data_IF_179489098520
#
_entry.id   IF_179489098520
#
_cell.length_a   1.000
_cell.length_b   1.000
_cell.length_c   1.000
_cell.angle_alpha   90.00
_cell.angle_beta   90.00
_cell.angle_gamma   90.00
#
_symmetry.space_group_name_H-M   'P 1'
#
loop_
_entity.id
_entity.type
_entity.pdbx_description
1 polymer ?
#
# COMPACT_ATOMS: atom_id res chain seq x y z
N UNK A 1 18.59 -13.28 2.78
CA UNK A 1 19.48 -12.70 1.87
C UNK A 1 19.12 -11.02 2.16
N UNK A 2 18.43 -10.40 1.94
CA UNK A 2 18.14 -9.24 2.09
C UNK A 2 18.41 -8.27 3.06
N UNK A 3 18.16 -8.97 4.13
CA UNK A 3 18.37 -8.24 5.72
C UNK A 3 20.02 -8.53 5.88
N UNK A 4 20.89 -9.61 5.72
CA UNK A 4 22.43 -9.21 5.32
C UNK A 4 22.78 -8.41 4.84
N UNK A 5 22.14 -7.68 3.60
CA UNK A 5 23.02 -6.65 2.87
C UNK A 5 22.62 -5.13 3.27
N UNK A 6 21.46 -5.23 4.71
CA UNK A 6 20.94 -3.63 4.93
C UNK A 6 22.27 -2.99 6.10
N UNK A 7 22.33 -1.79 6.05
CA UNK A 7 23.44 -1.29 6.86
C UNK A 7 22.88 -0.92 8.59
N UNK A 8 24.09 -2.23 8.95
CA UNK A 8 23.84 -2.55 10.60
C UNK A 8 23.74 -1.24 11.73
N UNK A 9 24.38 0.07 11.03
CA UNK A 9 24.98 1.36 11.80
C UNK A 9 24.66 2.35 10.76
N UNK A 10 24.69 3.93 11.64
CA UNK A 10 24.38 4.70 10.78
C UNK A 10 25.45 5.10 9.89
N UNK A 11 26.83 4.83 10.37
CA UNK A 11 28.19 5.05 9.46
C UNK A 11 27.97 4.22 7.78
N UNK A 12 27.21 2.78 8.49
CA UNK A 12 27.50 2.39 7.00
C UNK A 12 26.10 2.84 5.94
N UNK A 13 24.72 3.45 6.64
CA UNK A 13 23.72 3.38 6.04
C UNK A 13 24.30 5.06 5.35
N UNK A 14 24.92 6.17 6.08
CA UNK A 14 25.32 7.32 5.46
C UNK A 14 26.56 6.59 4.12
N UNK A 15 27.40 6.08 4.57
CA UNK A 15 28.07 5.39 3.17
C UNK A 15 27.56 5.12 2.56
N UNK A 16 26.46 4.48 2.22
CA UNK A 16 25.48 3.62 1.20
C UNK A 16 24.52 4.72 0.36
N UNK A 17 24.15 5.40 1.61
CA UNK A 17 23.01 6.68 0.95
C UNK A 17 24.07 7.76 -0.01
N UNK A 18 25.36 8.25 0.14
CA UNK A 18 26.56 8.81 -0.26
C UNK A 18 26.59 7.65 -1.63
N UNK A 19 26.90 6.94 -1.71
CA UNK A 19 27.31 5.82 -2.69
C UNK A 19 26.48 5.95 -3.76
N UNK A 20 25.13 5.70 -3.19
CA UNK A 20 23.83 5.43 -4.24
C UNK A 20 23.52 7.14 -4.68
N UNK A 21 24.05 8.35 -4.15
CA UNK A 21 23.99 10.15 -4.90
C UNK A 21 24.89 9.55 -6.03
N UNK A 22 26.40 8.94 -5.69
CA UNK A 22 27.33 9.03 -6.26
C UNK A 22 26.73 8.52 -8.14
N UNK A 23 26.41 6.84 -7.44
CA UNK A 23 25.60 6.52 -8.72
C UNK A 23 24.68 6.49 -9.98
N UNK A 24 23.95 7.73 -9.29
CA UNK A 24 22.56 8.78 -10.29
C UNK A 24 22.20 7.69 -10.80
N UNK A 25 21.62 6.46 -10.77
CA UNK A 25 20.90 5.43 -11.08
C UNK A 25 19.79 5.26 -10.40
N UNK A 26 18.55 5.12 -11.13
CA UNK A 26 16.97 5.38 -10.88
C UNK A 26 16.71 4.31 -10.53
N UNK A 27 17.16 2.73 -10.89
CA UNK A 27 16.66 1.18 -10.43
C UNK A 27 17.44 1.20 -8.68
N UNK A 28 18.52 1.78 -8.48
CA UNK A 28 18.76 1.83 -7.22
C UNK A 28 18.18 2.48 -6.00
N UNK A 29 17.54 3.70 -6.48
CA UNK A 29 16.82 4.58 -5.71
C UNK A 29 15.36 3.70 -5.39
N UNK A 30 14.46 3.19 -6.56
CA UNK A 30 13.50 2.26 -6.71
C UNK A 30 14.05 1.07 -6.15
N UNK A 31 15.29 0.47 -5.91
CA UNK A 31 15.17 -0.93 -4.72
C UNK A 31 15.19 -0.50 -3.75
N UNK A 32 16.04 0.58 -3.13
CA UNK A 32 15.87 1.54 -1.53
C UNK A 32 14.37 1.80 -1.02
N UNK A 33 13.99 2.20 -2.07
CA UNK A 33 12.70 2.76 -1.66
C UNK A 33 11.54 1.63 -1.60
N UNK A 34 11.47 0.52 -2.22
CA UNK A 34 11.00 -0.99 -2.19
C UNK A 34 11.19 -1.98 -0.80
N UNK A 35 12.55 -1.56 -0.60
CA UNK A 35 13.07 -2.28 0.59
C UNK A 35 12.73 -1.28 2.00
N UNK A 36 12.43 0.13 1.96
CA UNK A 36 11.63 0.84 3.07
C UNK A 36 10.01 0.62 2.85
N UNK A 37 9.54 0.92 2.30
CA UNK A 37 8.23 0.21 2.12
C UNK A 37 8.26 -1.22 2.58
N UNK A 38 8.63 -1.95 2.22
CA UNK A 38 8.76 -3.69 2.77
C UNK A 38 9.11 -3.63 4.08
N UNK A 39 9.42 -2.73 4.78
CA UNK A 39 9.92 -2.78 6.36
C UNK A 39 8.51 -2.16 6.60
N UNK A 40 7.87 -1.40 6.23
CA UNK A 40 6.42 -0.28 6.43
C UNK A 40 5.63 -1.25 6.72
N UNK A 41 5.50 -2.07 5.48
CA UNK A 41 5.01 -3.23 5.50
C UNK A 41 4.47 -4.39 6.19
N UNK A 42 5.78 -4.85 6.57
CA UNK A 42 5.58 -5.52 7.47
C UNK A 42 5.28 -5.47 8.89
N UNK A 43 5.19 -4.41 9.11
CA UNK A 43 4.66 -3.82 10.73
C UNK A 43 3.13 -3.45 10.63
N UNK A 44 2.95 -2.78 9.08
CA UNK A 44 1.43 -1.91 9.26
C UNK A 44 0.86 -2.60 9.20
N UNK A 45 0.70 -4.07 7.96
CA UNK A 45 -0.03 -4.83 7.59
C UNK A 45 -0.11 -5.68 8.68
N UNK A 46 0.73 -6.38 9.42
CA UNK A 46 0.66 -7.28 11.01
C UNK A 46 -0.57 -6.56 11.82
N UNK A 47 -0.12 -5.76 11.59
CA UNK A 47 -1.33 -4.81 13.05
C UNK A 47 -2.87 -4.89 12.17
N UNK A 48 -2.77 -4.55 10.98
CA UNK A 48 -3.52 -4.66 9.75
C UNK A 48 -4.39 -6.10 10.34
N UNK A 49 -3.82 -7.29 10.03
CA UNK A 49 -4.16 -8.48 9.56
C UNK A 49 -4.68 -8.97 10.84
N UNK A 50 -3.51 -8.46 12.11
CA UNK A 50 -4.33 -8.89 13.43
C UNK A 50 -5.61 -8.70 14.09
N UNK A 51 -5.89 -7.58 13.47
CA UNK A 51 -7.53 -6.53 13.99
C UNK A 51 -7.94 -7.30 13.32
N UNK A 52 -8.21 -7.70 11.83
CA UNK A 52 -9.29 -8.15 11.22
C UNK A 52 -9.13 -9.90 11.76
N UNK A 53 -8.06 -10.96 11.88
CA UNK A 53 -8.33 -11.89 12.11
C UNK A 53 -9.00 -12.15 13.93
N UNK A 54 -8.25 -11.21 14.37
CA UNK A 54 -8.52 -11.58 16.34
C UNK A 54 -10.17 -10.89 16.69
N UNK A 55 -10.78 -9.73 15.42
CA UNK A 55 -12.48 -9.22 15.14
C UNK A 55 -12.39 -9.50 13.99
N UNK A 56 -13.44 -10.79 13.70
CA UNK A 56 -13.82 -10.94 12.37
C UNK A 56 -15.70 -10.46 12.88
N UNK A 57 -16.42 -10.63 13.78
CA UNK A 57 -17.27 -9.87 13.96
C UNK A 57 -17.30 -8.25 14.03
N UNK A 58 -16.25 -7.63 13.49
CA UNK A 58 -16.43 -6.11 13.16
C UNK A 58 -15.70 -5.92 11.51
N UNK A 59 -15.91 -6.85 11.14
CA UNK A 59 -16.32 -6.47 9.65
C UNK A 59 -17.14 -6.47 8.83
N UNK A 60 -17.85 -4.92 8.58
CA UNK A 60 -18.58 -4.37 7.94
C UNK A 60 -19.15 -3.49 7.90
N UNK A 61 -19.44 -2.65 6.87
CA UNK A 61 -19.85 -1.02 6.31
C UNK A 61 -19.22 -0.06 7.31
N UNK A 62 -20.34 -0.27 8.57
CA UNK A 62 -20.19 0.94 9.84
C UNK A 62 -19.12 0.50 10.62
N UNK A 63 -19.06 -0.80 10.71
CA UNK A 63 -17.71 -1.28 12.01
C UNK A 63 -16.25 -1.14 11.46
N UNK A 64 -16.46 -0.87 9.66
CA UNK A 64 -14.94 -0.57 9.36
C UNK A 64 -14.86 0.41 9.16
N UNK A 65 -15.94 1.74 9.02
CA UNK A 65 -16.17 3.13 8.91
C UNK A 65 -15.79 3.16 10.48
N UNK A 66 -16.17 2.74 11.18
CA UNK A 66 -15.97 2.96 12.62
C UNK A 66 -14.55 2.93 13.18
N UNK A 67 -14.09 1.87 13.21
CA UNK A 67 -12.24 1.80 12.94
C UNK A 67 -11.56 2.49 12.33
N UNK A 68 -11.91 2.94 11.28
CA UNK A 68 -10.84 4.10 10.49
C UNK A 68 -11.11 5.48 11.26
N UNK A 69 -12.31 5.61 11.37
CA UNK A 69 -12.32 7.06 11.80
C UNK A 69 -12.46 7.34 13.29
N UNK A 70 -13.45 6.48 14.05
CA UNK A 70 -13.76 6.52 15.76
C UNK A 70 -12.80 5.97 16.04
N UNK A 71 -12.13 4.62 15.94
CA UNK A 71 -10.81 4.29 15.94
C UNK A 71 -9.42 4.96 15.83
N UNK A 72 -9.44 6.19 15.27
CA UNK A 72 -8.78 6.97 14.64
C UNK A 72 -7.40 5.70 13.79
N UNK A 73 -8.42 5.01 13.50
CA UNK A 73 -6.92 4.07 12.45
C UNK A 73 -6.70 4.64 11.12
N UNK A 74 -7.20 5.80 10.53
CA UNK A 74 -7.22 6.71 9.32
C UNK A 74 -5.64 6.79 9.13
N UNK A 75 -5.00 7.25 10.01
CA UNK A 75 -3.19 7.42 9.80
C UNK A 75 -2.55 6.09 9.24
N UNK A 76 -2.69 4.96 10.39
CA UNK A 76 -2.38 3.70 9.34
C UNK A 76 -2.69 3.13 8.24
N UNK A 77 -3.51 3.27 8.00
CA UNK A 77 -4.36 3.07 7.08
C UNK A 77 -3.76 3.93 5.35
N UNK A 78 -3.74 5.35 5.68
CA UNK A 78 -3.04 6.14 5.12
C UNK A 78 -1.84 5.69 4.36
N UNK A 79 -0.77 5.54 5.71
CA UNK A 79 0.47 4.95 5.27
C UNK A 79 0.71 3.80 4.75
N UNK A 80 -0.39 2.76 4.84
CA UNK A 80 -0.27 1.36 4.52
C UNK A 80 -0.66 1.50 3.16
N UNK A 81 -1.20 2.27 3.02
CA UNK A 81 -1.63 2.33 1.36
C UNK A 81 -0.72 3.02 0.69
N UNK A 82 0.05 4.22 0.82
CA UNK A 82 1.29 4.42 0.27
C UNK A 82 2.23 3.67 -0.06
N UNK A 83 2.51 2.58 1.71
CA UNK A 83 3.42 1.45 1.50
C UNK A 83 3.04 0.57 0.52
N UNK A 84 2.03 0.15 0.50
CA UNK A 84 1.61 -1.20 -0.84
C UNK A 84 1.70 -0.77 -2.19
N UNK A 85 0.96 0.57 -2.56
CA UNK A 85 1.26 0.99 -4.17
C UNK A 85 2.93 1.41 -4.53
N UNK A 86 3.47 2.07 -3.34
CA UNK A 86 5.09 2.05 -3.79
C UNK A 86 5.44 0.88 -3.94
N UNK A 87 5.47 -0.14 -3.02
CA UNK A 87 6.11 -1.53 -2.90
C UNK A 87 5.69 -2.28 -4.15
N UNK A 88 4.26 -2.22 -4.39
CA UNK A 88 3.58 -3.55 -5.46
C UNK A 88 4.23 -2.76 -6.59
N UNK A 89 3.86 -1.40 -6.61
CA UNK A 89 4.48 -0.81 -8.15
C UNK A 89 5.82 -1.13 -8.76
N UNK A 90 6.72 -1.13 -7.90
CA UNK A 90 8.48 -1.11 -7.76
C UNK A 90 8.41 -2.44 -8.03
N UNK A 91 7.76 -3.48 -7.40
CA UNK A 91 8.04 -4.66 -7.62
C UNK A 91 7.40 -5.32 -8.45
N UNK A 92 6.21 -4.89 -9.14
CA UNK A 92 6.06 -5.41 -10.25
C UNK A 92 7.04 -4.91 -11.52
N UNK A 93 7.41 -3.54 -11.85
CA UNK A 93 8.27 -3.45 -12.65
C UNK A 93 9.60 -3.87 -12.41
N UNK A 94 10.23 -4.39 -11.42
CA UNK A 94 11.02 -4.89 -11.21
C UNK A 94 11.14 -6.54 -11.93
N UNK A 95 10.14 -7.20 -11.49
CA UNK A 95 9.70 -8.34 -11.99
C UNK A 95 9.82 -8.51 -13.42
N UNK A 96 9.43 -7.42 -13.77
CA UNK A 96 8.94 -7.24 -15.10
C UNK A 96 10.51 -7.23 -16.24
N UNK A 97 11.51 -6.47 -15.47
CA UNK A 97 12.42 -6.22 -16.22
C UNK A 97 13.25 -7.78 -15.85
N UNK A 98 13.03 -7.92 -14.59
CA UNK A 98 13.72 -9.46 -14.34
C UNK A 98 13.59 -10.56 -15.10
N UNK A 99 11.90 -10.68 -15.87
CA UNK A 99 11.63 -11.59 -17.09
C UNK A 99 11.83 -11.48 -17.94
N UNK A 100 11.60 -9.92 -18.20
CA UNK A 100 11.91 -9.57 -19.94
C UNK A 100 11.05 -9.51 -20.50
N UNK A 101 9.65 -9.37 -19.40
CA UNK A 101 8.18 -8.88 -20.08
C UNK A 101 8.71 -7.81 -20.89
N UNK A 102 7.57 -7.88 -22.15
CA UNK A 102 7.72 -7.20 -23.54
C UNK A 102 8.81 -6.20 -23.95
N UNK A 103 10.05 -7.75 -23.93
CA UNK A 103 11.59 -7.20 -24.66
C UNK A 103 11.23 -8.28 -25.62
N UNK A 104 10.38 -7.21 -26.65
CA UNK A 104 10.85 -8.19 -27.75
C UNK A 104 11.76 -8.34 -28.84
N UNK A 105 12.59 -7.94 -29.54
CA UNK A 105 13.67 -8.43 -30.63
C UNK A 105 15.08 -7.84 -29.45
N UNK A 106 15.16 -7.36 -28.73
CA UNK A 106 15.92 -6.95 -28.02
C UNK A 106 16.81 -5.66 -28.62
N UNK A 107 16.03 -5.17 -29.43
CA UNK A 107 16.40 -3.93 -30.45
C UNK A 107 16.29 -3.08 -29.74
N UNK A 108 15.36 -2.24 -28.89
CA UNK A 108 14.81 -1.23 -27.90
C UNK A 108 14.70 -1.63 -27.05
N UNK A 109 15.64 -1.75 -25.81
CA UNK A 109 15.57 -2.01 -24.38
C UNK A 109 15.69 -0.96 -23.31
N UNK A 110 16.00 0.43 -23.88
CA UNK A 110 15.47 1.85 -23.63
C UNK A 110 13.88 2.06 -23.97
N UNK A 111 13.49 2.02 -24.95
CA UNK A 111 12.12 2.45 -24.88
C UNK A 111 11.51 1.52 -24.08
N UNK A 112 11.47 0.09 -24.41
CA UNK A 112 10.89 -0.93 -23.43
C UNK A 112 11.00 -0.48 -22.23
N UNK A 113 12.08 -0.18 -21.58
CA UNK A 113 12.38 0.30 -20.14
C UNK A 113 11.57 1.77 -19.85
N UNK A 114 11.31 2.72 -20.65
CA UNK A 114 10.74 3.67 -20.65
C UNK A 114 9.26 3.27 -20.66
N UNK A 115 8.86 2.85 -21.35
CA UNK A 115 7.03 2.31 -21.51
C UNK A 115 7.05 1.39 -20.15
N UNK A 116 7.71 0.95 -19.29
CA UNK A 116 7.63 -0.30 -17.81
C UNK A 116 7.47 0.99 -17.32
N UNK A 117 8.22 1.71 -16.95
CA UNK A 117 8.30 3.23 -16.36
C UNK A 117 6.54 3.90 -16.09
N UNK A 118 6.99 3.87 -17.06
CA UNK A 118 5.16 4.84 -17.30
C UNK A 118 4.45 4.16 -17.05
N UNK A 119 4.13 2.86 -17.65
CA UNK A 119 3.02 1.96 -17.21
C UNK A 119 3.17 1.68 -14.89
N UNK A 120 4.22 1.68 -14.64
CA UNK A 120 4.38 1.57 -13.24
C UNK A 120 3.66 2.67 -12.55
N UNK A 121 4.37 3.81 -13.33
CA UNK A 121 3.58 5.17 -12.38
C UNK A 121 2.12 5.41 -13.01
N UNK A 122 1.87 4.64 -14.15
CA UNK A 122 0.33 5.14 -14.22
C UNK A 122 -0.76 4.02 -13.56
N UNK A 123 -0.25 2.60 -13.60
CA UNK A 123 -0.67 1.84 -12.67
C UNK A 123 -0.77 2.11 -11.05
N UNK A 124 0.66 2.79 -10.39
CA UNK A 124 0.32 3.07 -8.79
C UNK A 124 -0.26 4.23 -8.45
N UNK A 125 -0.50 5.52 -9.33
CA UNK A 125 -1.22 6.47 -9.65
C UNK A 125 -2.81 6.23 -9.65
N UNK A 126 -3.13 5.22 -10.35
CA UNK A 126 -4.25 4.83 -10.65
C UNK A 126 -4.94 4.13 -9.06
N UNK A 127 -4.68 3.08 -8.73
CA UNK A 127 -4.79 2.86 -7.24
C UNK A 127 -4.54 3.38 -6.09
N UNK A 128 -3.64 3.99 -6.15
CA UNK A 128 -3.86 5.69 -4.92
C UNK A 128 -4.61 6.14 -5.38
N UNK A 129 -5.08 6.77 -6.24
CA UNK A 129 -6.52 7.51 -6.49
C UNK A 129 -7.79 6.87 -6.00
N UNK A 130 -7.85 5.65 -6.51
CA UNK A 130 -9.04 4.74 -6.06
C UNK A 130 -8.74 4.75 -4.23
N UNK A 131 -7.89 4.29 -3.75
CA UNK A 131 -7.36 3.64 -2.49
C UNK A 131 -8.08 4.83 -1.65
N UNK A 132 -7.36 6.02 -1.80
CA UNK A 132 -7.72 7.72 -1.01
C UNK A 132 -9.24 7.86 -1.37
N UNK A 133 -9.81 7.73 -2.48
CA UNK A 133 -11.34 7.77 -2.75
C UNK A 133 -11.82 6.61 -1.59
N UNK A 134 -11.42 5.10 -1.17
CA UNK A 134 -12.11 4.64 -0.63
C UNK A 134 -12.05 4.76 1.09
N UNK A 135 -10.32 5.15 1.09
CA UNK A 135 -10.59 6.03 2.87
C UNK A 135 -11.65 6.93 2.86
N UNK A 136 -11.37 7.82 1.86
CA UNK A 136 -12.37 9.51 2.20
C UNK A 136 -13.76 8.92 2.13
N UNK A 137 -14.06 7.68 1.70
CA UNK A 137 -15.34 7.10 1.77
C UNK A 137 -15.68 6.56 3.08
N UNK A 138 -14.82 5.69 3.48
CA UNK A 138 -14.84 5.60 5.02
C UNK A 138 -15.11 6.26 5.97
N UNK A 139 -13.87 7.45 5.56
CA UNK A 139 -14.01 8.24 7.00
C UNK A 139 -15.52 9.42 7.12
N UNK A 140 -15.66 9.12 5.67
CA UNK A 140 -17.27 10.12 5.87
C UNK A 140 -18.34 9.15 6.07
N UNK A 141 -18.75 8.22 6.24
CA UNK A 141 -19.45 7.27 6.88
C UNK A 141 -19.31 7.17 8.19
N UNK A 142 -17.64 7.00 8.69
CA UNK A 142 -17.59 7.10 10.11
C UNK A 142 -17.98 8.11 10.69
N UNK A 143 -17.73 9.60 9.94
CA UNK A 143 -18.12 10.59 10.51
C UNK A 143 -19.72 10.54 10.68
N UNK A 144 -20.53 10.16 10.05
CA UNK A 144 -22.03 10.76 9.72
C UNK A 144 -22.69 8.60 11.18
N UNK A 145 -21.89 7.86 11.45
CA UNK A 145 -21.96 7.38 11.89
C UNK A 145 -21.66 7.44 13.62
N UNK A 146 -20.45 8.47 13.41
CA UNK A 146 -19.89 8.78 14.83
C UNK A 146 -20.84 8.66 16.37
N UNK A 147 -22.74 8.99 16.05
CA UNK A 147 -23.11 8.89 17.02
C UNK A 147 -23.91 7.86 17.33
N UNK A 148 -23.70 7.31 16.45
CA UNK A 148 -23.89 5.40 16.55
C UNK A 148 -22.48 4.49 16.62
N UNK A 149 -21.04 4.91 16.99
CA UNK A 149 -20.56 3.97 17.50
C UNK A 149 -20.68 2.88 18.17
N UNK A 150 -20.14 1.44 17.13
CA UNK A 150 -20.43 0.12 18.09
C UNK A 150 -21.31 -0.24 17.48
N UNK A 151 -22.42 0.04 16.83
CA UNK A 151 -23.53 -0.32 16.66
C UNK A 151 -23.61 -1.00 14.91
N UNK A 152 -23.60 -2.50 15.13
CA UNK A 152 -24.08 -3.13 13.55
C UNK A 152 -24.55 -2.33 11.83
N UNK A 153 -24.56 -2.86 11.63
CA UNK A 153 -24.62 -2.84 10.25
C UNK A 153 -26.37 -3.45 9.97
N UNK A 154 -27.31 -2.71 10.59
CA UNK A 154 -28.86 -3.49 10.47
C UNK A 154 -29.23 -3.45 8.54
N UNK A 155 -28.90 -4.34 7.84
CA UNK A 155 -29.61 -4.30 6.31
C UNK A 155 -31.22 -3.76 6.57
N UNK A 156 -31.66 -2.89 5.52
CA UNK A 156 -32.85 -1.87 5.55
C UNK A 156 -34.27 -2.77 5.34
N UNK A 157 -34.35 -4.30 4.70
CA UNK A 157 -34.95 -5.33 4.87
C UNK A 157 -35.15 -5.85 6.31
N UNK A 158 -34.36 -6.09 6.85
CA UNK A 158 -34.28 -6.69 8.25
C UNK A 158 -35.08 -5.33 9.32
N UNK A 159 -34.58 -4.32 8.77
CA UNK A 159 -35.30 -3.27 9.74
C UNK A 159 -36.81 -3.09 9.69
N UNK A 160 -36.99 -3.41 8.10
CA UNK A 160 -38.54 -3.13 8.01
C UNK A 160 -39.10 -3.96 8.18
N UNK A 161 -38.97 -5.57 9.34
CA UNK A 161 -39.39 -7.01 9.14
C UNK A 161 -39.78 -7.72 8.21
N UNK A 162 -39.48 -7.37 6.76
CA UNK A 162 -39.97 -7.91 5.73
C UNK A 162 -38.57 -8.92 5.41
N UNK A 163 -39.19 -10.34 6.02
CA UNK A 163 -37.68 -11.75 5.79
C UNK A 163 -38.33 -11.50 4.05
N UNK A 164 -36.88 -12.13 3.33
CA UNK A 164 -37.30 -12.68 2.33
C UNK A 164 -37.93 -13.94 2.02
#
# INVERSE_FOLDING_TARGET
LALRKFPANYRQYRAYRDHMKEMKHEDTTLWYWQVVTGFALFFLASVHLYIMLTRPDRIGPFESADRVWSDLMWPLYLVLLFAVEFHGGVGLYRLALKWGWFEGDGRDAAGTRRKLRFFKWALTGFFLVLGLMTLAAYMKIGIDHAPFYGQPYVPAAVATGVTP
#
